data_IF_915552863213
#
_entry.id   IF_915552863213
#
_cell.length_a   1.000
_cell.length_b   1.000
_cell.length_c   1.000
_cell.angle_alpha   90.00
_cell.angle_beta   90.00
_cell.angle_gamma   90.00
#
_symmetry.space_group_name_H-M   'P 1'
#
loop_
_entity.id
_entity.type
_entity.pdbx_description
1 polymer ?
#
# COMPACT_ATOMS: atom_id res chain seq x y z
N UNK A 1 4.47 -0.63 -4.69
CA UNK A 1 3.51 0.60 -4.11
C UNK A 1 3.99 0.39 -2.42
N UNK A 2 2.98 -0.73 -1.87
CA UNK A 2 2.38 -0.40 0.05
C UNK A 2 3.53 -0.89 0.04
N UNK A 3 4.37 -1.80 -0.20
CA UNK A 3 5.38 -1.83 0.81
C UNK A 3 6.81 -0.90 0.67
N UNK A 4 7.02 -0.39 -0.63
CA UNK A 4 8.26 0.91 -0.85
C UNK A 4 7.69 2.25 -0.12
N UNK A 5 6.16 2.56 0.04
CA UNK A 5 6.02 4.11 0.48
C UNK A 5 5.61 3.73 1.58
N UNK A 6 5.65 2.67 2.65
CA UNK A 6 5.30 2.53 4.22
C UNK A 6 6.27 3.15 4.64
N UNK A 7 6.52 4.19 5.42
CA UNK A 7 7.58 5.06 6.11
C UNK A 7 8.39 3.70 7.39
N UNK A 8 7.91 2.77 7.79
CA UNK A 8 9.04 1.80 8.56
C UNK A 8 8.91 0.20 7.66
N UNK A 9 9.43 -0.43 8.27
CA UNK A 9 9.62 -1.91 7.12
C UNK A 9 8.23 -2.21 8.06
N UNK A 10 7.63 -3.76 7.19
CA UNK A 10 6.23 -4.79 6.89
C UNK A 10 6.23 -4.94 8.99
N UNK A 11 7.14 -5.38 9.27
CA UNK A 11 7.14 -5.60 10.78
C UNK A 11 7.98 -4.76 11.74
N UNK A 12 7.65 -3.56 11.60
CA UNK A 12 7.99 -2.53 12.63
C UNK A 12 7.17 -2.54 13.64
N UNK A 13 7.38 -3.16 15.07
CA UNK A 13 7.17 -2.94 16.35
C UNK A 13 6.35 -1.50 16.49
N UNK A 14 6.51 -0.67 15.96
CA UNK A 14 6.26 0.79 16.71
C UNK A 14 5.22 0.72 15.74
N UNK A 15 3.76 0.06 15.53
CA UNK A 15 3.07 0.19 14.42
C UNK A 15 2.65 1.98 14.20
N UNK A 16 2.65 2.63 14.99
CA UNK A 16 2.40 4.17 15.24
C UNK A 16 3.49 5.04 14.00
N UNK A 17 4.31 4.42 13.96
CA UNK A 17 5.75 5.18 13.09
C UNK A 17 5.13 4.58 11.52
N UNK A 18 3.90 3.57 11.30
CA UNK A 18 3.63 3.29 9.77
C UNK A 18 2.47 4.31 9.10
N UNK A 19 3.08 4.38 8.09
CA UNK A 19 2.20 5.32 7.33
C UNK A 19 2.92 5.60 5.56
N UNK A 20 1.86 6.32 4.94
CA UNK A 20 2.49 6.32 3.40
C UNK A 20 3.14 7.44 3.42
N UNK A 21 4.49 7.51 2.87
CA UNK A 21 5.34 8.40 2.20
C UNK A 21 4.74 8.93 0.89
N UNK A 22 4.01 10.25 0.73
CA UNK A 22 3.72 10.56 -0.10
C UNK A 22 4.13 11.07 -1.12
N UNK A 23 5.52 11.22 -1.10
CA UNK A 23 6.58 11.41 -2.09
C UNK A 23 7.35 10.17 -2.98
N UNK A 24 7.17 9.25 -1.67
CA UNK A 24 7.34 7.71 -2.53
C UNK A 24 6.66 7.45 -3.46
N UNK A 25 4.97 7.77 -2.47
CA UNK A 25 3.85 7.08 -3.54
C UNK A 25 3.81 7.46 -4.74
N UNK A 26 4.03 9.13 -4.91
CA UNK A 26 4.26 9.91 -6.34
C UNK A 26 5.35 9.17 -7.38
N UNK A 27 6.31 9.08 -6.70
CA UNK A 27 7.80 8.47 -7.59
C UNK A 27 6.99 7.17 -7.96
N UNK A 28 6.66 6.26 -7.69
CA UNK A 28 6.70 4.86 -7.97
C UNK A 28 4.68 5.02 -8.88
N UNK A 29 3.74 5.71 -8.34
CA UNK A 29 2.37 5.97 -9.16
C UNK A 29 2.97 6.83 -10.80
N UNK A 30 4.12 7.75 -10.36
CA UNK A 30 4.56 8.45 -11.67
C UNK A 30 4.89 7.16 -12.82
N UNK A 31 6.05 6.46 -12.27
CA UNK A 31 6.78 5.28 -13.14
C UNK A 31 5.90 4.06 -13.49
N UNK A 32 5.05 3.92 -12.70
CA UNK A 32 4.13 3.27 -12.96
C UNK A 32 2.71 3.50 -14.32
N UNK A 33 2.41 4.75 -13.99
CA UNK A 33 1.31 5.18 -14.73
C UNK A 33 2.43 5.68 -16.35
N UNK A 34 3.15 6.10 -16.20
CA UNK A 34 3.99 6.23 -17.43
C UNK A 34 4.39 4.98 -18.34
N UNK A 35 4.39 4.10 -17.63
CA UNK A 35 4.66 2.71 -18.54
C UNK A 35 3.40 2.25 -18.89
N UNK A 36 2.67 2.58 -18.16
CA UNK A 36 1.06 1.39 -18.60
C UNK A 36 -0.31 2.42 -19.14
N UNK A 37 0.14 3.54 -18.89
CA UNK A 37 -1.10 4.41 -19.45
C UNK A 37 -1.85 4.14 -20.81
N UNK A 38 -0.66 3.53 -21.75
CA UNK A 38 -1.96 3.30 -22.98
C UNK A 38 -2.00 1.99 -22.67
N UNK A 39 -2.28 1.15 -21.72
CA UNK A 39 -2.77 0.07 -21.38
C UNK A 39 -3.85 -0.13 -20.56
N UNK A 40 -4.10 1.07 -19.68
CA UNK A 40 -4.96 1.34 -18.48
C UNK A 40 -5.90 2.01 -18.92
N UNK A 41 -7.31 2.30 -18.48
CA UNK A 41 -8.35 2.90 -18.71
C UNK A 41 -8.40 4.11 -17.05
N UNK A 42 -9.01 5.17 -17.63
CA UNK A 42 -8.96 6.24 -16.06
C UNK A 42 -9.27 5.54 -14.94
N UNK A 43 -10.39 4.81 -15.29
CA UNK A 43 -10.87 4.16 -13.77
C UNK A 43 -9.79 3.17 -12.96
N UNK A 44 -9.10 2.17 -14.09
CA UNK A 44 -8.12 1.95 -13.54
C UNK A 44 -7.09 2.78 -12.66
N UNK A 45 -6.71 3.91 -13.46
CA UNK A 45 -5.87 4.91 -12.36
C UNK A 45 -6.11 5.17 -11.81
N UNK A 46 -7.26 5.82 -11.48
CA UNK A 46 -8.54 6.23 -10.42
C UNK A 46 -8.36 5.44 -9.06
N UNK A 47 -8.05 4.06 -9.69
CA UNK A 47 -8.05 3.21 -8.35
C UNK A 47 -6.77 2.77 -7.30
N UNK A 48 -5.64 3.48 -8.19
CA UNK A 48 -4.76 3.07 -7.37
C UNK A 48 -4.29 2.98 -6.22
N UNK A 49 -4.58 4.61 -5.88
CA UNK A 49 -4.61 4.46 -4.26
C UNK A 49 -5.37 3.61 -3.71
N UNK A 50 -6.71 3.22 -3.93
CA UNK A 50 -7.52 2.19 -3.22
C UNK A 50 -7.03 0.81 -3.75
N UNK A 51 -6.36 0.43 -4.75
CA UNK A 51 -5.94 -1.05 -4.57
C UNK A 51 -4.34 -1.33 -3.23
N UNK A 52 -3.69 0.15 -3.27
CA UNK A 52 -3.10 0.52 -2.16
C UNK A 52 -3.35 0.07 -0.98
N UNK A 53 -4.28 0.47 -0.24
CA UNK A 53 -5.38 0.00 0.78
C UNK A 53 -5.62 -0.77 1.20
N UNK A 54 -6.67 -1.80 -0.22
CA UNK A 54 -6.78 -2.90 -0.47
C UNK A 54 -6.04 -4.15 -0.16
N UNK A 55 -4.45 -3.88 -0.48
CA UNK A 55 -3.52 -4.85 0.10
C UNK A 55 -2.72 -4.50 0.95
N UNK A 56 -2.99 -3.31 1.60
CA UNK A 56 -2.43 -3.58 3.32
C UNK A 56 -3.55 -4.11 4.28
N UNK A 57 -4.54 -4.11 3.68
CA UNK A 57 -5.67 -4.89 4.79
C UNK A 57 -6.07 -6.30 4.42
N UNK A 58 -5.64 -6.67 3.09
CA UNK A 58 -5.66 -8.18 3.06
C UNK A 58 -4.84 -8.64 3.42
N UNK A 59 -2.92 -8.03 3.28
CA UNK A 59 -1.91 -8.37 3.96
C UNK A 59 -2.21 -8.78 5.51
N UNK A 60 -2.66 -8.07 6.09
CA UNK A 60 -2.91 -7.79 7.59
C UNK A 60 -3.68 -8.70 8.12
N UNK A 61 -5.09 -9.01 7.27
CA UNK A 61 -5.85 -10.44 7.73
C UNK A 61 -4.96 -11.60 7.14
N UNK A 62 -4.07 -11.54 6.46
CA UNK A 62 -3.04 -12.99 6.13
C UNK A 62 -1.97 -12.92 7.15
N UNK A 63 -1.96 -11.72 7.55
CA UNK A 63 -0.65 -12.21 8.29
C UNK A 63 -1.81 -12.34 9.93
N UNK A 64 -2.94 -12.04 10.42
CA UNK A 64 -3.85 -12.43 11.30
C UNK A 64 -4.38 -13.96 11.25
N UNK A 65 -4.47 -14.19 9.91
CA UNK A 65 -5.00 -15.74 10.13
C UNK A 65 -4.09 -16.40 10.08
N UNK A 66 -3.03 -16.14 9.82
CA UNK A 66 -1.25 -17.52 10.25
C UNK A 66 -1.34 -17.43 11.03
N UNK A 67 -1.16 -16.29 12.23
CA UNK A 67 -0.75 -16.06 13.41
C UNK A 67 -1.96 -16.98 14.17
N UNK A 68 -2.75 -16.77 13.97
CA UNK A 68 -4.39 -17.51 14.74
C UNK A 68 -4.64 -19.07 14.47
N UNK A 69 -3.78 -19.40 13.11
CA UNK A 69 -3.63 -20.88 12.88
C UNK A 69 -2.74 -21.42 13.41
N UNK A 70 -1.32 -20.79 13.83
CA UNK A 70 0.09 -20.97 14.71
C UNK A 70 1.16 -21.20 14.18
N UNK A 71 0.82 -19.89 13.43
CA UNK A 71 2.27 -19.39 12.12
C UNK A 71 2.53 -20.84 11.19
N UNK A 72 2.03 -21.40 10.43
CA UNK A 72 2.66 -22.12 9.48
C UNK A 72 2.80 -21.84 7.91
N UNK A 73 2.52 -20.74 7.54
CA UNK A 73 2.42 -20.05 6.34
C UNK A 73 3.97 -19.27 5.89
N UNK A 74 3.50 -18.32 7.30
CA UNK A 74 5.01 -17.13 6.66
C UNK A 74 6.21 -17.57 7.80
N UNK A 75 7.63 -17.33 7.50
CA UNK A 75 8.59 -17.05 8.36
C UNK A 75 8.12 -16.61 9.22
N UNK A 76 8.95 -17.07 10.43
CA UNK A 76 8.41 -16.19 12.00
C UNK A 76 9.74 -15.69 12.53
N UNK A 77 10.34 -14.94 13.22
CA UNK A 77 11.68 -14.67 14.19
C UNK A 77 11.08 -14.63 15.52
N UNK A 78 9.46 -14.85 15.93
CA UNK A 78 9.70 -14.99 17.39
C UNK A 78 8.02 -15.10 17.34
N UNK A 79 7.46 -15.52 18.07
CA UNK A 79 6.01 -16.25 18.48
C UNK A 79 5.14 -14.75 18.58
N UNK A 80 5.12 -13.53 18.21
CA UNK A 80 4.65 -12.47 17.87
C UNK A 80 4.69 -11.66 16.14
N UNK A 81 6.10 -12.56 16.00
CA UNK A 81 5.80 -11.42 14.50
C UNK A 81 5.22 -11.59 13.37
N UNK A 82 3.98 -12.33 13.41
CA UNK A 82 2.84 -12.27 12.79
C UNK A 82 2.06 -11.42 13.12
N UNK A 83 2.11 -11.19 14.43
CA UNK A 83 0.86 -10.28 14.85
C UNK A 83 1.34 -8.48 14.80
N UNK A 84 3.05 -8.59 14.91
CA UNK A 84 3.40 -7.28 14.27
C UNK A 84 3.41 -7.18 13.46
N UNK A 85 3.45 -7.82 12.37
CA UNK A 85 2.98 -7.38 10.87
C UNK A 85 1.71 -6.88 10.55
N UNK A 86 0.76 -7.61 11.45
CA UNK A 86 -1.05 -7.06 11.99
C UNK A 86 -0.78 -6.30 12.06
N UNK A 87 -0.47 -5.71 13.13
CA UNK A 87 -0.76 -4.43 13.45
C UNK A 87 0.17 -3.29 12.81
N UNK A 88 0.89 -3.42 12.56
CA UNK A 88 1.67 -2.42 11.17
C UNK A 88 0.92 -2.30 10.13
N UNK A 89 0.48 -3.29 9.53
CA UNK A 89 0.02 -3.13 8.08
C UNK A 89 -1.27 -2.44 8.45
N UNK A 90 -2.02 -3.28 9.36
CA UNK A 90 -3.37 -1.98 10.11
C UNK A 90 -3.05 -0.54 10.45
N UNK A 91 -1.64 -0.07 11.15
CA UNK A 91 -1.72 1.23 11.02
C UNK A 91 -1.26 1.55 9.60
N UNK A 92 -0.79 1.11 8.62
CA UNK A 92 -0.49 1.65 6.69
C UNK A 92 -1.61 1.90 6.47
N UNK A 93 -2.92 0.46 6.63
CA UNK A 93 -3.96 1.18 5.65
C UNK A 93 -5.02 2.31 6.35
N UNK A 94 -4.98 2.72 7.70
CA UNK A 94 -5.43 3.68 8.66
C UNK A 94 -4.80 5.32 7.91
N UNK A 95 -3.46 5.18 8.11
CA UNK A 95 -2.85 6.25 7.54
C UNK A 95 -3.10 6.07 5.82
N UNK A 96 -3.18 5.48 5.03
CA UNK A 96 -3.65 5.62 3.77
C UNK A 96 -5.33 6.19 3.55
N UNK A 97 -5.78 5.85 4.73
CA UNK A 97 -7.42 5.91 4.47
C UNK A 97 -7.55 7.39 4.84
N UNK A 98 -6.60 8.15 5.67
CA UNK A 98 -6.61 9.32 5.81
C UNK A 98 -6.31 10.25 4.77
N UNK A 99 -5.20 9.86 3.98
CA UNK A 99 -4.01 10.17 2.97
C UNK A 99 -4.89 10.31 1.56
N UNK A 100 -6.18 9.34 1.65
CA UNK A 100 -7.07 8.56 0.32
C UNK A 100 -6.86 10.09 -0.90
N UNK A 101 -7.49 10.81 -0.20
CA UNK A 101 -7.73 12.09 -0.87
C UNK A 101 -6.74 12.35 -1.99
N UNK A 102 -5.48 12.79 -1.08
CA UNK A 102 -4.12 13.17 -1.93
C UNK A 102 -3.23 12.49 -2.62
N UNK A 103 -3.32 11.15 -2.32
CA UNK A 103 -3.00 9.64 -3.18
C UNK A 103 -3.98 9.66 -4.94
N UNK A 104 -5.10 9.52 -4.33
CA UNK A 104 -6.08 9.83 -5.85
C UNK A 104 -5.62 11.17 -6.40
N UNK A 105 -5.45 12.19 -5.49
CA UNK A 105 -5.09 13.95 -6.45
C UNK A 105 -3.44 13.45 -7.25
N UNK A 106 -2.84 12.65 -6.37
CA UNK A 106 -1.24 12.50 -6.84
C UNK A 106 -1.46 11.58 -8.41
N UNK A 107 -2.27 10.36 -8.19
CA UNK A 107 -2.91 9.21 -9.02
C UNK A 107 -3.24 9.79 -10.63
N UNK A 108 -4.14 11.00 -10.33
CA UNK A 108 -4.96 11.66 -11.09
C UNK A 108 -3.77 12.30 -12.01
N UNK A 109 -3.62 13.50 -11.50
CA UNK A 109 -2.34 14.02 -12.41
C UNK A 109 -1.19 13.49 -12.91
N UNK A 110 -0.53 12.28 -12.40
CA UNK A 110 0.24 10.95 -13.49
C UNK A 110 -0.81 10.86 -14.24
N UNK A 111 -2.11 10.58 -14.24
CA UNK A 111 -3.00 10.41 -15.56
C UNK A 111 -2.98 10.83 -16.19
N UNK A 112 -3.46 12.38 -16.12
CA UNK A 112 -3.62 13.40 -16.80
C UNK A 112 -2.32 13.62 -17.70
N UNK A 113 -0.98 13.45 -17.02
CA UNK A 113 0.08 14.10 -18.06
C UNK A 113 0.52 13.02 -18.48
N UNK A 114 0.21 11.63 -18.39
CA UNK A 114 0.80 10.45 -19.11
C UNK A 114 -0.39 9.45 -20.15
N UNK A 115 -1.06 10.02 -19.89
CA UNK A 115 -2.55 9.79 -21.23
C UNK A 115 -2.43 9.61 -22.53
N UNK A 116 -2.46 8.71 -23.53
CA UNK A 116 -2.31 9.26 -25.02
C UNK A 116 -3.35 10.65 -25.30
N UNK A 117 -2.63 10.93 -25.80
CA UNK A 117 -3.36 12.54 -26.36
C UNK A 117 -3.93 11.75 -27.40
N UNK A 118 -5.12 11.38 -27.47
CA UNK A 118 -5.86 11.21 -28.85
C UNK A 118 -7.36 11.92 -29.04
#
# INVERSE_FOLDING_TARGET
IRFAANQVEEDCPQAERAGVNLNIYWAFAEGFIQRTAAALTQAEADTLGLSCFALACELATRFLDDYLLGDKYFKIKDSLHNLTRTRCQIALAQDMQRKMAAMNAIARDCWERYKTAE
#
